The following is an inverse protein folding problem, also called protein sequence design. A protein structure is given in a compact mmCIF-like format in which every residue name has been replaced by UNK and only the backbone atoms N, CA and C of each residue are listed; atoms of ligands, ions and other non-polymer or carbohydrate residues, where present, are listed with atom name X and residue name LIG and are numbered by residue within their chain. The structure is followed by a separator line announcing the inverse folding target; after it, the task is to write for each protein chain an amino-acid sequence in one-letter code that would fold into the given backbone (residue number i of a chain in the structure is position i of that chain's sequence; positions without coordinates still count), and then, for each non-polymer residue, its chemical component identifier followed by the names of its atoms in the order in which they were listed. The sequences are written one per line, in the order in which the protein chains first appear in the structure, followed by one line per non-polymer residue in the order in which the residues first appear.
data_IF_404947232937
#
_entry.id   IF_404947232937
#
_cell.length_a   1.000
_cell.length_b   1.000
_cell.length_c   1.000
_cell.angle_alpha   90.00
_cell.angle_beta   90.00
_cell.angle_gamma   90.00
#
_symmetry.space_group_name_H-M   'P 1'
#
loop_
_entity.id
_entity.type
_entity.pdbx_description
1 polymer ?
#
# COMPACT_ATOMS: atom_id res chain seq x y z
N UNK A 1 2.99 -5.88 3.55
CA UNK A 1 2.62 -4.83 3.78
C UNK A 1 1.91 -4.76 5.26
N UNK A 2 0.93 -5.63 5.88
CA UNK A 2 0.67 -5.69 7.11
C UNK A 2 1.56 -6.17 7.95
N UNK A 3 2.52 -6.94 7.74
CA UNK A 3 4.07 -7.37 8.73
C UNK A 3 4.73 -5.61 9.24
N UNK A 4 4.76 -5.03 7.79
CA UNK A 4 5.71 -3.74 8.19
C UNK A 4 4.60 -3.01 8.63
N UNK A 5 3.24 -2.85 8.43
CA UNK A 5 2.95 -1.84 9.57
C UNK A 5 2.68 -2.40 10.74
N UNK A 6 2.67 -3.33 11.52
CA UNK A 6 2.40 -3.88 12.33
C UNK A 6 3.94 -3.93 13.54
N UNK A 7 4.92 -3.88 12.86
CA UNK A 7 6.30 -3.59 13.09
C UNK A 7 6.74 -2.07 13.69
N UNK A 8 5.49 -1.29 13.14
CA UNK A 8 5.24 0.38 14.10
C UNK A 8 3.80 -0.06 14.72
N UNK A 9 3.41 -0.82 15.32
CA UNK A 9 2.13 -1.19 15.91
C UNK A 9 1.26 -0.72 15.49
N UNK A 10 0.71 -0.51 14.01
CA UNK A 10 -0.59 -0.36 13.75
C UNK A 10 -1.13 -1.53 13.08
N UNK A 11 -2.35 -2.34 13.58
CA UNK A 11 -2.77 -3.47 13.48
C UNK A 11 -4.23 -3.65 13.30
N UNK A 12 -4.72 -2.72 12.75
CA UNK A 12 -6.05 -2.18 12.54
C UNK A 12 -6.23 -1.62 11.17
N UNK A 13 -6.85 -2.50 10.32
CA UNK A 13 -6.83 -3.02 8.50
C UNK A 13 -7.79 -2.69 8.43
N UNK A 14 -8.49 -1.85 7.01
CA UNK A 14 -9.56 -1.41 6.27
C UNK A 14 -8.97 -1.72 5.10
N UNK A 15 -9.88 -2.73 4.25
CA UNK A 15 -9.46 -3.44 3.00
C UNK A 15 -10.79 -2.71 1.85
N UNK A 16 -10.73 -2.16 0.87
CA UNK A 16 -11.85 -1.61 0.33
C UNK A 16 -11.88 -2.12 -0.87
N UNK A 17 -12.73 -3.61 -0.72
CA UNK A 17 -13.05 -4.58 -1.82
C UNK A 17 -13.99 -4.40 -2.58
N UNK A 18 -13.05 -4.73 -4.27
CA UNK A 18 -14.12 -4.79 -5.46
C UNK A 18 -14.03 -6.12 -5.83
N UNK A 19 -13.68 -6.12 -7.26
CA UNK A 19 -13.53 -7.66 -7.97
C UNK A 19 -13.51 -8.29 -7.48
N UNK A 20 -13.32 -9.41 -7.17
CA UNK A 20 -12.49 -10.70 -6.29
C UNK A 20 -12.96 -10.33 -4.50
N UNK A 21 -13.20 -9.43 -4.11
CA UNK A 21 -13.71 -9.32 -3.10
C UNK A 21 -13.90 -10.72 -2.06
N UNK A 22 -14.89 -11.31 -2.49
CA UNK A 22 -14.87 -12.78 -2.06
C UNK A 22 -14.00 -13.93 -1.63
N UNK A 23 -12.95 -13.24 -2.96
CA UNK A 23 -11.68 -14.51 -2.68
C UNK A 23 -10.98 -13.89 -1.31
N UNK A 24 -10.83 -12.49 -1.18
CA UNK A 24 -10.05 -11.90 -0.36
C UNK A 24 -10.49 -12.36 1.16
N UNK A 25 -11.86 -12.26 1.40
CA UNK A 25 -12.99 -12.51 2.49
C UNK A 25 -13.09 -14.45 2.59
N UNK A 26 -12.77 -15.10 1.61
CA UNK A 26 -12.46 -16.37 1.95
C UNK A 26 -10.84 -16.51 2.41
N UNK A 27 -10.12 -16.16 2.44
CA UNK A 27 -8.78 -16.13 2.62
C UNK A 27 -8.65 -15.81 4.01
N UNK A 28 -9.25 -14.34 4.48
CA UNK A 28 -9.27 -14.40 5.93
C UNK A 28 -9.99 -15.14 6.79
N UNK A 29 -11.22 -15.41 6.34
CA UNK A 29 -12.38 -16.30 7.41
C UNK A 29 -11.59 -18.00 7.52
N UNK A 30 -10.83 -18.04 6.35
CA UNK A 30 -10.25 -19.38 6.40
C UNK A 30 -8.95 -19.47 7.19
N UNK A 31 -8.07 -17.98 7.85
CA UNK A 31 -6.96 -17.92 7.63
C UNK A 31 -6.53 -18.85 8.35
N UNK A 32 -7.01 -19.12 9.70
CA UNK A 32 -6.21 -20.03 10.62
C UNK A 32 -6.47 -21.53 10.18
N UNK A 33 -7.15 -21.92 9.44
CA UNK A 33 -7.02 -23.55 8.67
C UNK A 33 -6.03 -23.35 7.38
N UNK A 34 -5.56 -21.83 7.10
CA UNK A 34 -4.41 -22.14 6.04
C UNK A 34 -3.32 -21.88 6.91
N UNK A 35 -2.77 -21.02 7.88
CA UNK A 35 -1.92 -20.98 8.60
C UNK A 35 -1.73 -21.67 9.94
N UNK A 36 -2.29 -23.24 10.37
CA UNK A 36 -2.13 -24.10 11.24
C UNK A 36 -2.44 -25.48 10.60
N UNK A 37 -1.61 -26.42 11.51
CA UNK A 37 -2.14 -27.40 11.57
C UNK A 37 -3.37 -28.40 12.03
N UNK A 38 -4.23 -28.86 11.47
CA UNK A 38 -5.36 -28.66 11.47
C UNK A 38 -5.93 -30.94 11.36
N UNK A 39 -7.08 -31.31 12.69
CA UNK A 39 -7.22 -32.10 12.75
C UNK A 39 -8.72 -32.07 12.78
N UNK A 40 -9.79 -32.91 12.09
CA UNK A 40 -10.65 -33.15 11.66
C UNK A 40 -11.58 -34.15 11.80
N UNK A 41 -12.85 -34.47 12.88
CA UNK A 41 -13.22 -35.65 13.15
C UNK A 41 -14.58 -35.70 12.10
N UNK A 42 -14.55 -36.80 11.04
CA UNK A 42 -15.34 -36.78 10.13
C UNK A 42 -16.49 -37.33 10.21
N UNK A 43 -16.59 -37.90 11.45
CA UNK A 43 -17.91 -38.25 12.33
C UNK A 43 -18.92 -37.59 12.65
N UNK A 44 -18.27 -36.26 13.35
CA UNK A 44 -19.21 -35.03 14.02
C UNK A 44 -19.07 -33.71 13.17
N UNK A 45 -17.81 -33.33 12.65
CA UNK A 45 -17.35 -32.24 11.81
C UNK A 45 -16.82 -31.73 12.49
N UNK A 46 -16.20 -31.99 13.84
CA UNK A 46 -15.39 -31.27 15.07
C UNK A 46 -13.78 -30.82 14.46
N UNK A 47 -13.29 -29.66 14.72
CA UNK A 47 -12.41 -28.82 13.82
C UNK A 47 -11.45 -28.64 14.96
N UNK A 48 -10.15 -29.38 15.30
CA UNK A 48 -9.10 -28.61 16.16
C UNK A 48 -8.25 -28.55 15.13
N UNK A 49 -7.95 -26.76 15.95
CA UNK A 49 -6.55 -26.45 15.40
C UNK A 49 -5.12 -26.62 16.22
N UNK A 50 -3.78 -26.51 15.74
CA UNK A 50 -2.39 -26.71 16.74
C UNK A 50 -1.91 -26.13 15.73
N UNK A 51 -0.58 -25.64 16.55
CA UNK A 51 0.46 -25.13 16.11
C UNK A 51 -0.18 -23.31 15.65
N UNK A 52 -0.82 -23.01 16.21
CA UNK A 52 -1.85 -21.72 15.36
C UNK A 52 -0.89 -20.50 15.77
N UNK A 53 -0.25 -19.68 14.23
CA UNK A 53 0.04 -18.58 14.24
C UNK A 53 -0.90 -17.75 14.54
N UNK A 54 -0.61 -16.62 15.30
CA UNK A 54 -1.33 -15.46 15.97
C UNK A 54 -0.77 -14.32 15.64
N UNK A 55 -1.58 -13.43 14.99
CA UNK A 55 -1.68 -12.18 14.45
C UNK A 55 -2.24 -11.39 14.86
N UNK A 56 -1.75 -10.58 15.57
CA UNK A 56 -2.93 -9.31 16.37
C UNK A 56 -3.23 -8.50 15.46
N UNK A 57 -3.67 -9.16 14.30
CA UNK A 57 -4.88 -7.84 13.34
C UNK A 57 -6.09 -7.65 13.30
N UNK A 58 -6.78 -6.75 13.38
CA UNK A 58 -8.11 -6.25 12.65
C UNK A 58 -8.45 -6.00 11.99
N UNK A 59 -9.08 -6.91 11.05
CA UNK A 59 -9.17 -6.93 9.45
C UNK A 59 -10.53 -6.49 9.34
N UNK A 60 -11.22 -5.62 8.57
CA UNK A 60 -12.64 -5.23 8.10
C UNK A 60 -12.07 -5.24 6.76
N UNK A 61 -13.16 -6.12 6.35
CA UNK A 61 -13.22 -6.44 4.83
C UNK A 61 -14.26 -5.75 4.33
N UNK A 62 -14.47 -4.61 3.49
CA UNK A 62 -15.23 -3.65 3.47
C UNK A 62 -15.80 -3.79 1.71
N UNK A 63 -17.19 -4.31 1.50
CA UNK A 63 -17.57 -4.38 0.10
C UNK A 63 -17.39 -2.83 -0.16
N UNK A 64 -16.83 -2.47 -1.29
CA UNK A 64 -16.84 -0.83 -1.78
C UNK A 64 -17.54 -0.69 -3.21
N UNK A 65 -18.21 -1.49 -3.91
CA UNK A 65 -18.79 -1.86 -5.36
C UNK A 65 -17.42 -1.81 -6.25
N UNK A 66 -17.91 -2.70 -7.24
CA UNK A 66 -17.29 -3.35 -8.34
C UNK A 66 -16.93 -2.40 -9.24
N UNK A 67 -17.51 -1.23 -9.41
CA UNK A 67 -16.87 -0.74 -10.52
C UNK A 67 -16.63 1.18 -9.68
N UNK A 68 -16.54 1.07 -8.87
CA UNK A 68 -16.29 2.01 -8.10
C UNK A 68 -14.59 2.57 -7.91
N UNK A 69 -14.06 3.73 -8.62
CA UNK A 69 -12.50 3.97 -8.52
C UNK A 69 -12.05 4.50 -7.53
N UNK A 70 -10.73 4.43 -7.07
CA UNK A 70 -9.56 4.53 -5.97
C UNK A 70 -10.47 6.16 -4.96
N UNK A 71 -10.51 6.54 -5.28
CA UNK A 71 -11.54 8.02 -4.35
C UNK A 71 -12.63 7.48 -4.31
N UNK A 72 -14.13 6.94 -5.14
CA UNK A 72 -15.12 6.58 -4.49
C UNK A 72 -14.86 5.12 -3.59
N UNK A 73 -13.92 4.21 -3.89
CA UNK A 73 -13.66 3.49 -3.01
C UNK A 73 -13.76 3.74 -1.24
N UNK A 74 -12.50 5.10 -1.35
CA UNK A 74 -12.43 5.83 -0.07
C UNK A 74 -13.08 6.74 0.36
N UNK A 75 -14.26 7.10 0.06
CA UNK A 75 -15.97 8.33 -0.18
C UNK A 75 -16.74 7.18 0.54
N UNK A 76 -16.55 5.52 0.12
CA UNK A 76 -17.62 4.98 1.07
C UNK A 76 -16.86 4.61 2.57
N UNK A 77 -15.90 4.52 2.53
CA UNK A 77 -15.47 4.20 4.12
C UNK A 77 -14.85 5.93 4.82
N UNK A 78 -16.00 6.57 4.57
CA UNK A 78 -15.74 8.14 4.99
C UNK A 78 -16.46 7.70 6.63
N UNK A 79 -17.57 6.74 7.19
CA UNK A 79 -18.44 6.50 8.21
C UNK A 79 -17.22 5.81 9.23
N UNK A 80 -15.96 5.32 8.58
CA UNK A 80 -15.17 4.42 9.27
C UNK A 80 -14.04 4.88 9.83
N UNK A 81 -14.15 6.08 8.82
CA UNK A 81 -12.62 6.97 8.43
C UNK A 81 -12.74 8.46 9.46
N UNK A 82 -12.47 8.83 10.94
CA UNK A 82 -13.52 9.55 11.32
C UNK A 82 -12.01 10.13 12.28
N UNK A 83 -10.64 9.76 11.88
CA UNK A 83 -9.86 10.58 12.24
C UNK A 83 -8.51 10.55 11.10
N UNK A 84 -7.15 10.68 11.88
CA UNK A 84 -6.16 10.66 10.91
C UNK A 84 -5.70 9.55 10.18
N UNK A 85 -5.54 9.08 9.23
CA UNK A 85 -5.59 7.60 8.34
C UNK A 85 -4.39 7.25 7.88
N UNK A 86 -3.66 6.16 7.79
CA UNK A 86 -2.96 5.23 6.19
C UNK A 86 -3.61 5.29 5.12
N UNK A 87 -3.43 5.14 4.33
CA UNK A 87 -3.88 4.28 2.97
C UNK A 87 -2.22 4.03 2.67
N UNK A 88 -2.77 2.96 1.53
CA UNK A 88 -1.93 2.21 0.30
C UNK A 88 -2.51 1.26 -0.57
N UNK A 89 -1.68 1.26 -1.32
CA UNK A 89 -2.03 0.45 -2.69
C UNK A 89 -1.80 -1.21 -2.15
N UNK A 90 -2.38 -2.06 -2.93
CA UNK A 90 -2.14 -3.40 -2.35
C UNK A 90 -1.16 -4.36 -2.86
N UNK A 91 -0.73 -3.50 -4.08
CA UNK A 91 0.77 -4.25 -4.81
C UNK A 91 1.75 -3.33 -4.91
N UNK A 92 2.07 -2.50 -3.85
CA UNK A 92 3.30 -1.79 -3.41
C UNK A 92 3.99 -2.19 -1.77
N UNK A 93 5.03 -2.28 -2.08
CA UNK A 93 5.88 -2.82 -0.88
C UNK A 93 6.88 -1.65 -0.77
N UNK A 94 7.36 -1.27 0.34
CA UNK A 94 8.36 0.03 0.64
C UNK A 94 8.90 -0.80 2.20
N UNK A 95 10.01 -0.13 2.46
CA UNK A 95 10.51 0.26 4.07
C UNK A 95 10.20 1.27 4.60
N UNK A 96 9.17 2.19 4.47
CA UNK A 96 9.70 3.27 5.13
C UNK A 96 8.96 3.32 6.19
N UNK A 97 9.76 4.10 6.68
CA UNK A 97 9.00 4.42 8.08
C UNK A 97 8.20 5.28 8.51
N UNK A 98 6.91 4.36 9.19
CA UNK A 98 5.45 4.78 8.85
C UNK A 98 5.43 5.84 10.70
N UNK A 99 6.07 5.74 11.49
CA UNK A 99 6.68 6.91 12.53
C UNK A 99 6.66 8.14 12.41
N UNK A 100 7.96 8.20 11.30
CA UNK A 100 8.67 9.50 10.98
C UNK A 100 7.55 10.08 9.77
N UNK A 101 7.01 9.05 9.44
CA UNK A 101 6.18 9.55 7.74
C UNK A 101 4.74 10.33 8.85
N UNK A 102 4.25 9.17 9.91
CA UNK A 102 3.44 10.25 10.76
C UNK A 102 4.03 11.77 11.54
N UNK A 103 5.06 11.09 11.76
CA UNK A 103 5.20 12.34 12.48
C UNK A 103 5.45 13.57 11.65
N UNK A 104 5.93 13.45 10.66
CA UNK A 104 6.21 14.49 9.15
C UNK A 104 4.55 14.75 8.91
N UNK A 105 3.23 14.39 8.67
CA UNK A 105 1.95 14.63 9.06
C UNK A 105 1.85 15.43 9.28
N UNK A 106 2.12 15.20 11.21
CA UNK A 106 1.72 16.26 11.90
C UNK A 106 2.20 17.46 12.15
N UNK A 107 3.35 17.35 11.75
CA UNK A 107 4.21 18.66 11.99
C UNK A 107 3.65 19.45 10.93
N UNK A 108 3.37 19.38 9.48
CA UNK A 108 2.86 20.65 8.61
C UNK A 108 1.43 20.80 8.69
N UNK A 109 0.12 20.17 9.60
CA UNK A 109 -0.79 20.19 9.82
C UNK A 109 -1.65 20.39 8.53
N UNK A 110 -1.46 19.72 7.49
CA UNK A 110 -2.05 19.94 5.90
C UNK A 110 -2.81 18.32 5.75
N UNK A 111 -4.24 18.39 5.16
CA UNK A 111 -5.11 17.46 4.62
C UNK A 111 -4.24 16.14 4.54
N UNK A 112 -3.19 16.26 3.56
CA UNK A 112 -2.71 15.28 2.67
C UNK A 112 -0.93 15.49 2.91
N UNK A 113 -0.96 13.67 3.21
CA UNK A 113 0.57 13.10 2.81
C UNK A 113 1.31 12.10 1.60
N UNK A 114 1.80 12.58 0.87
CA UNK A 114 1.95 11.73 -0.20
C UNK A 114 3.27 11.04 0.19
N UNK A 115 4.16 9.95 0.34
CA UNK A 115 5.19 9.45 0.21
C UNK A 115 5.75 9.82 -1.30
N UNK A 116 6.78 9.94 -1.56
CA UNK A 116 7.80 10.35 -2.56
C UNK A 116 8.65 9.65 -2.86
N UNK A 117 8.32 8.52 -4.11
CA UNK A 117 9.63 7.74 -3.81
C UNK A 117 10.48 8.09 -5.70
N UNK A 118 11.64 7.53 -5.64
CA UNK A 118 12.20 7.55 -6.63
C UNK A 118 12.45 5.90 -7.29
N UNK A 119 11.34 5.51 -8.09
CA UNK A 119 11.06 4.09 -8.60
C UNK A 119 12.61 3.92 -8.90
N UNK A 120 13.06 2.22 -8.91
CA UNK A 120 14.15 1.48 -9.95
C UNK A 120 14.05 1.63 -11.15
N UNK A 121 15.40 2.14 -11.93
CA UNK A 121 15.29 2.28 -13.34
C UNK A 121 14.74 0.68 -13.76
N UNK A 122 13.97 0.78 -14.86
CA UNK A 122 13.85 -0.75 -15.25
C UNK A 122 14.69 -1.24 -16.84
N UNK A 123 15.44 0.02 -17.23
CA UNK A 123 16.25 0.22 -18.33
C UNK A 123 17.35 0.89 -18.03
N UNK A 124 18.67 0.33 -19.01
CA UNK A 124 19.77 1.43 -18.49
C UNK A 124 19.04 3.02 -19.19
N UNK A 125 19.85 3.80 -18.60
CA UNK A 125 19.60 5.04 -18.93
C UNK A 125 21.03 5.48 -19.76
N UNK A 126 20.72 6.69 -20.84
CA UNK A 126 21.27 6.98 -21.39
C UNK A 126 21.60 8.96 -22.03
N UNK A 127 22.60 9.20 -21.80
CA UNK A 127 22.65 10.56 -21.84
C UNK A 127 22.95 10.94 -23.62
N UNK A 128 22.87 11.11 -24.50
CA UNK A 128 22.69 11.58 -25.95
C UNK A 128 22.61 12.99 -26.29
N UNK A 129 23.75 13.52 -26.83
CA UNK A 129 23.79 14.39 -27.52
C UNK A 129 24.66 14.52 -29.16
N UNK A 130 23.85 15.35 -29.86
CA UNK A 130 23.82 15.11 -31.32
C UNK A 130 24.23 13.80 -31.71
N UNK A 131 23.62 12.59 -31.84
CA UNK A 131 23.44 11.27 -31.88
C UNK A 131 24.95 10.29 -30.93
N UNK A 132 25.54 11.41 -30.38
CA UNK A 132 26.73 10.63 -29.53
C UNK A 132 26.55 10.40 -28.11
N UNK A 133 26.38 8.85 -27.61
CA UNK A 133 26.20 8.11 -26.31
C UNK A 133 27.02 9.02 -25.51
N UNK A 134 27.07 9.86 -24.83
CA UNK A 134 28.28 10.61 -23.52
C UNK A 134 28.34 9.74 -22.01
N UNK A 135 26.99 9.32 -21.85
CA UNK A 135 26.99 8.10 -20.66
C UNK A 135 25.92 7.20 -20.52
N UNK A 136 26.23 5.94 -20.77
CA UNK A 136 25.35 4.97 -20.47
C UNK A 136 25.62 4.12 -18.84
N UNK A 137 24.07 4.25 -18.65
CA UNK A 137 24.44 3.40 -17.08
C UNK A 137 23.24 2.66 -16.79
N UNK A 138 23.55 1.26 -16.67
CA UNK A 138 22.53 0.20 -16.47
C UNK A 138 22.24 0.40 -15.11
N UNK A 139 20.53 0.75 -15.30
CA UNK A 139 19.59 0.74 -14.38
C UNK A 139 19.91 1.86 -13.24
N UNK A 140 20.07 3.34 -13.38
CA UNK A 140 20.39 4.44 -12.84
C UNK A 140 18.83 4.43 -12.16
N UNK A 141 19.44 4.82 -10.55
CA UNK A 141 17.87 5.71 -9.96
C UNK A 141 17.19 6.60 -10.24
N UNK A 142 18.05 7.70 -11.33
CA UNK A 142 18.10 8.74 -11.76
C UNK A 142 17.28 9.24 -12.99
N UNK A 143 15.97 8.53 -13.43
CA UNK A 143 15.97 8.80 -14.81
C UNK A 143 14.27 9.33 -14.55
N UNK A 144 13.01 9.62 -13.54
CA UNK A 144 12.14 10.40 -13.85
C UNK A 144 11.84 11.08 -13.05
N UNK A 145 11.99 11.40 -12.30
CA UNK A 145 12.17 12.19 -10.54
C UNK A 145 11.44 11.09 -9.67
N UNK A 146 10.59 12.03 -9.08
CA UNK A 146 10.18 11.87 -7.65
C UNK A 146 8.39 11.17 -8.19
N UNK A 147 8.16 10.29 -8.32
CA UNK A 147 7.01 10.04 -7.86
C UNK A 147 5.88 9.54 -6.99
N UNK A 148 4.28 9.16 -7.02
CA UNK A 148 3.60 8.49 -5.78
C UNK A 148 3.81 7.03 -5.79
N UNK A 149 4.71 7.34 -4.39
CA UNK A 149 5.08 5.67 -3.71
C UNK A 149 3.11 5.20 -3.33
N UNK A 150 2.44 5.73 -3.18
CA UNK A 150 1.06 5.18 -2.77
C UNK A 150 1.14 4.94 -1.00
N UNK A 151 2.13 5.12 -0.59
CA UNK A 151 1.93 5.54 1.00
C UNK A 151 1.35 6.90 1.33
N UNK A 152 0.17 6.86 1.89
CA UNK A 152 -0.50 8.28 1.90
C UNK A 152 -0.84 8.13 3.70
N UNK A 153 -1.28 9.47 4.05
CA UNK A 153 -1.89 9.47 5.05
C UNK A 153 -2.75 10.87 5.02
N UNK A 154 -3.54 11.00 5.54
CA UNK A 154 -4.78 11.94 5.49
C UNK A 154 -5.43 12.33 7.01
N UNK A 155 -5.72 13.36 6.95
CA UNK A 155 -7.10 13.54 7.52
C UNK A 155 -8.17 13.14 7.09
N UNK A 156 -9.63 13.37 7.85
CA UNK A 156 -10.85 13.22 7.12
C UNK A 156 -11.51 14.24 6.80
N UNK A 157 -10.99 15.27 6.23
CA UNK A 157 -11.23 16.80 5.42
C UNK A 157 -11.03 15.85 3.89
N UNK A 158 -10.27 15.29 3.96
CA UNK A 158 -9.76 14.59 2.44
C UNK A 158 -11.48 14.23 1.78
N UNK A 159 -12.30 13.64 2.51
CA UNK A 159 -14.13 13.10 2.12
C UNK A 159 -14.16 14.49 1.63
N UNK A 160 -14.27 15.56 1.67
CA UNK A 160 -14.61 16.64 1.13
C UNK A 160 -14.03 17.42 -0.11
N UNK A 161 -12.64 16.95 -0.92
CA UNK A 161 -12.20 16.25 -2.10
C UNK A 161 -12.78 15.58 -3.25
N UNK A 162 -13.90 14.65 -2.10
CA UNK A 162 -14.27 13.28 -3.52
C UNK A 162 -15.79 13.47 -3.76
N UNK A 163 -15.75 13.62 -4.66
CA UNK A 163 -17.51 13.66 -4.83
C UNK A 163 -18.48 12.25 -4.98
N UNK A 164 -18.18 11.78 -6.14
CA UNK A 164 -18.91 9.90 -6.13
C UNK A 164 -18.09 9.24 -6.29
N UNK A 165 -18.85 8.13 -6.48
CA UNK A 165 -18.32 6.59 -6.67
C UNK A 165 -16.85 6.53 -8.17
N UNK A 166 -16.97 7.78 -9.20
CA UNK A 166 -16.31 7.32 -10.15
C UNK A 166 -15.07 8.23 -9.98
N UNK A 167 -15.35 8.87 -8.99
CA UNK A 167 -14.20 9.62 -8.26
C UNK A 167 -12.78 9.03 -8.57
N UNK A 168 -11.58 9.34 -9.46
CA UNK A 168 -10.26 8.84 -9.10
C UNK A 168 -9.40 9.47 -8.21
N UNK A 169 -8.81 8.82 -6.88
CA UNK A 169 -7.97 9.85 -5.76
C UNK A 169 -6.81 10.66 -6.53
N UNK A 170 -6.06 9.82 -7.66
CA UNK A 170 -4.84 10.43 -7.90
C UNK A 170 -4.89 11.58 -9.18
N UNK A 171 -6.42 11.99 -9.47
CA UNK A 171 -6.47 12.68 -10.66
C UNK A 171 -6.86 14.18 -9.66
N UNK A 172 -7.82 14.73 -10.01
CA UNK A 172 -8.78 16.21 -9.34
C UNK A 172 -8.71 16.22 -7.77
N UNK A 173 -8.85 14.77 -6.87
CA UNK A 173 -8.28 15.25 -5.77
C UNK A 173 -7.07 16.29 -5.17
N UNK A 174 -6.20 15.30 -5.99
CA UNK A 174 -4.68 15.56 -5.74
C UNK A 174 -4.02 16.72 -6.41
N UNK A 175 -5.21 17.22 -7.55
CA UNK A 175 -4.53 18.47 -8.31
C UNK A 175 -5.18 19.92 -7.24
N UNK A 176 -6.39 19.17 -7.00
CA UNK A 176 -7.18 20.28 -5.54
C UNK A 176 -6.81 20.70 -4.38
N UNK A 177 -6.26 19.72 -3.79
CA UNK A 177 -5.56 19.24 -2.61
C UNK A 177 -3.95 20.10 -3.00
N UNK A 178 -3.50 20.13 -4.11
CA UNK A 178 -2.02 21.15 -4.30
C UNK A 178 -2.37 22.44 -4.16
N UNK A 179 -3.36 22.71 -5.38
CA UNK A 179 -3.77 24.46 -5.40
C UNK A 179 -4.31 24.69 -3.92
N UNK A 180 -5.14 24.09 -3.43
CA UNK A 180 -5.43 24.75 -1.93
C UNK A 180 -4.01 24.79 -0.96
N UNK A 181 -3.03 24.01 -1.01
CA UNK A 181 -1.59 23.79 -0.30
C UNK A 181 -1.65 23.05 0.56
N UNK A 182 -2.56 21.91 0.31
CA UNK A 182 -3.07 20.73 1.30
C UNK A 182 -2.54 19.46 1.37
N UNK A 183 -1.84 19.56 0.03
CA UNK A 183 -0.52 18.28 -0.05
C UNK A 183 0.70 18.29 -0.09
N UNK A 184 1.20 18.02 1.20
CA UNK A 184 2.60 17.33 1.04
C UNK A 184 3.54 16.61 0.50
N UNK A 185 4.64 16.28 0.48
CA UNK A 185 5.46 15.32 -0.10
C UNK A 185 6.54 14.53 1.16
N UNK A 186 6.67 13.39 1.54
CA UNK A 186 7.46 12.76 2.42
C UNK A 186 8.82 12.25 1.07
N UNK A 187 9.35 12.79 1.46
CA UNK A 187 10.65 12.24 0.68
C UNK A 187 11.55 10.78 1.07
N UNK A 188 10.87 9.60 0.60
CA UNK A 188 11.62 8.64 0.68
C UNK A 188 12.61 7.38 0.15
N UNK A 189 13.48 7.81 0.46
CA UNK A 189 14.87 7.01 0.10
C UNK A 189 15.36 5.66 -0.21
N UNK A 190 14.31 4.82 0.29
CA UNK A 190 14.73 3.85 0.49
C UNK A 190 14.07 2.99 -0.28
N UNK A 191 14.01 1.30 -0.07
CA UNK A 191 13.69 0.47 -0.82
C UNK A 191 12.22 0.89 -0.78
N UNK A 192 11.28 0.74 -2.27
CA UNK A 192 10.38 0.87 -2.86
C UNK A 192 9.96 -0.01 -4.36
N UNK A 193 9.32 -0.49 -4.02
CA UNK A 193 8.68 -1.70 -5.81
C UNK A 193 7.51 -1.97 -5.28
N UNK A 194 6.71 -1.70 -6.64
CA UNK A 194 5.19 -1.99 -6.99
C UNK A 194 5.07 -3.44 -8.10
N UNK A 195 4.02 -4.23 -7.45
CA UNK A 195 4.29 -5.51 -8.15
C UNK A 195 3.26 -5.62 -9.27
N UNK A 196 3.54 -4.69 -10.83
CA UNK A 196 2.74 -4.78 -11.56
C UNK A 196 2.95 -6.07 -12.89
N UNK A 197 4.11 -7.08 -12.73
CA UNK A 197 4.14 -7.80 -13.68
C UNK A 197 4.31 -8.90 -13.20
N UNK A 198 4.64 -10.17 -13.64
CA UNK A 198 4.93 -11.68 -13.57
C UNK A 198 6.10 -11.61 -12.81
N UNK A 199 7.08 -10.87 -13.43
CA UNK A 199 8.27 -10.39 -13.25
C UNK A 199 8.80 -9.62 -11.76
N UNK A 200 8.10 -8.68 -11.63
CA UNK A 200 8.36 -7.83 -10.69
C UNK A 200 7.82 -8.72 -9.26
N UNK A 201 6.43 -9.72 -9.70
CA UNK A 201 6.08 -10.68 -8.28
C UNK A 201 6.99 -11.93 -7.90
N UNK A 202 7.92 -12.14 -9.05
CA UNK A 202 8.92 -13.01 -9.43
C UNK A 202 9.98 -12.65 -8.63
N UNK A 203 10.01 -11.66 -8.91
CA UNK A 203 11.98 -10.68 -8.08
C UNK A 203 11.56 -10.43 -6.90
N UNK A 204 10.02 -9.80 -6.27
CA UNK A 204 9.77 -9.76 -4.47
C UNK A 204 9.53 -11.12 -3.87
N UNK A 205 9.33 -12.28 -4.40
CA UNK A 205 9.37 -13.74 -3.56
C UNK A 205 10.86 -14.22 -3.70
N UNK A 206 11.94 -13.59 -4.45
CA UNK A 206 13.09 -14.62 -4.44
C UNK A 206 13.52 -13.50 -3.33
N UNK A 207 13.71 -11.94 -2.75
CA UNK A 207 14.31 -11.08 -1.96
C UNK A 207 13.15 -11.65 -0.49
N UNK A 208 12.06 -11.99 -0.96
CA UNK A 208 11.57 -12.50 0.35
C UNK A 208 12.32 -13.85 0.86
N UNK A 209 11.74 -14.90 0.12
CA UNK A 209 12.29 -16.03 -0.03
C UNK A 209 14.34 -16.50 0.97
N UNK A 210 14.69 -15.11 0.21
CA UNK A 210 16.51 -15.35 1.00
C UNK A 210 16.32 -14.44 2.30
N UNK A 211 15.22 -14.04 2.93
CA UNK A 211 15.24 -13.02 3.79
C UNK A 211 15.96 -11.59 4.05
N UNK A 212 16.01 -11.28 2.80
CA UNK A 212 16.60 -9.73 2.20
C UNK A 212 15.95 -8.90 2.67
N UNK A 213 14.19 -8.95 2.55
CA UNK A 213 12.98 -8.24 2.60
C UNK A 213 12.84 -7.19 3.60
N UNK A 214 13.43 -6.07 2.82
CA UNK A 214 13.49 -4.76 3.82
C UNK A 214 12.66 -4.40 4.53
N UNK A 215 11.00 -4.56 3.60
CA UNK A 215 9.94 -4.54 4.31
C UNK A 215 9.15 -5.54 5.14
N UNK A 216 9.98 -6.52 5.48
CA UNK A 216 9.25 -7.61 6.44
C UNK A 216 9.32 -7.43 7.86
N UNK A 217 9.70 -5.59 8.33
CA UNK A 217 9.33 -4.96 9.84
C UNK A 217 10.74 -5.42 10.34
N UNK A 218 11.33 -4.77 11.59
CA UNK A 218 12.55 -4.97 12.19
C UNK A 218 11.73 -5.64 13.55
#
# INVERSE_FOLDING_TARGET
MALHCISYGFNNFTLALGYKGEVIKDYFINYHAYSSDLAIKLKNGEVSFSNRVSEDWNVSLINTGISSMTGGRLLRLRDKLKATFMLTYGDGVSDVDLQELLKFHKSHGKIATVTAVIPSARFGGMHVDDGKVLNFKEKPQSGSGWINGGFFIFEPSIFDYLDDDTTVLEHEPMEKLVNDGELMAYQHHGYWQCMDTIRDRESLQEIWDSGNASWQGK
#
